data_IF_918275285279
#
_entry.id   IF_918275285279
#
_cell.length_a   1.000
_cell.length_b   1.000
_cell.length_c   1.000
_cell.angle_alpha   90.00
_cell.angle_beta   90.00
_cell.angle_gamma   90.00
#
_symmetry.space_group_name_H-M   'P 1'
#
loop_
_entity.id
_entity.type
_entity.pdbx_description
1 polymer ?
#
# COMPACT_ATOMS: atom_id res chain seq x y z
N UNK A 1 5.14 24.49 -4.32
CA UNK A 1 3.60 25.06 -4.99
C UNK A 1 3.36 23.73 -5.63
N UNK A 2 1.93 23.42 -5.52
CA UNK A 2 1.15 22.46 -6.36
C UNK A 2 1.38 22.82 -7.29
N UNK A 3 1.29 22.18 -8.92
CA UNK A 3 1.18 22.59 -10.17
C UNK A 3 -0.14 22.39 -10.44
N UNK A 4 -0.50 23.02 -11.54
CA UNK A 4 -2.01 22.49 -12.03
C UNK A 4 -2.35 20.82 -12.20
N UNK A 5 -1.34 20.38 -12.84
CA UNK A 5 -1.24 18.77 -12.91
C UNK A 5 -1.25 18.06 -11.60
N UNK A 6 -0.67 18.73 -10.75
CA UNK A 6 -0.62 17.30 -9.50
C UNK A 6 -1.97 18.03 -8.99
N UNK A 7 -2.58 19.28 -8.85
CA UNK A 7 -4.47 19.21 -8.26
C UNK A 7 -5.35 18.54 -9.35
N UNK A 8 -5.26 18.55 -10.44
CA UNK A 8 -6.06 17.37 -11.18
C UNK A 8 -6.12 16.00 -11.09
N UNK A 9 -4.84 15.60 -10.51
CA UNK A 9 -4.74 14.57 -10.13
C UNK A 9 -5.73 14.06 -8.74
N UNK A 10 -5.55 15.09 -8.00
CA UNK A 10 -6.18 14.89 -6.46
C UNK A 10 -7.40 15.25 -7.14
N UNK A 11 -7.97 16.50 -7.59
CA UNK A 11 -9.24 16.50 -7.80
C UNK A 11 -10.32 15.03 -8.56
N UNK A 12 -9.66 14.36 -9.69
CA UNK A 12 -10.09 13.05 -10.39
C UNK A 12 -10.06 11.85 -9.20
N UNK A 13 -9.20 11.88 -8.08
CA UNK A 13 -9.41 11.04 -6.99
C UNK A 13 -10.73 11.25 -6.39
N UNK A 14 -10.56 12.42 -5.82
CA UNK A 14 -12.30 13.02 -5.06
C UNK A 14 -13.67 12.70 -6.03
N UNK A 15 -13.30 13.22 -7.17
CA UNK A 15 -14.36 12.81 -7.60
C UNK A 15 -14.85 11.29 -8.05
N UNK A 16 -13.73 10.18 -7.51
CA UNK A 16 -14.11 8.94 -7.98
C UNK A 16 -14.72 8.73 -5.96
N UNK A 17 -14.03 8.94 -5.26
CA UNK A 17 -14.66 8.48 -3.57
C UNK A 17 -16.11 9.24 -4.07
N UNK A 18 -16.57 10.27 -4.76
CA UNK A 18 -17.87 10.76 -4.47
C UNK A 18 -18.87 9.67 -5.38
N UNK A 19 -18.66 9.64 -6.39
CA UNK A 19 -19.66 8.51 -7.30
C UNK A 19 -19.16 6.87 -6.29
N UNK A 20 -18.22 6.82 -5.72
CA UNK A 20 -18.07 5.90 -5.04
C UNK A 20 -18.76 5.47 -4.19
N UNK A 21 -19.78 6.54 -3.70
CA UNK A 21 -20.79 6.79 -2.67
C UNK A 21 -19.88 6.79 -0.86
N UNK A 22 -18.88 7.14 -1.44
CA UNK A 22 -17.62 7.11 0.00
C UNK A 22 -17.76 8.84 0.09
N UNK A 23 -18.93 9.57 0.87
CA UNK A 23 -19.17 11.04 0.80
C UNK A 23 -18.45 11.97 2.03
N UNK A 24 -17.77 11.11 3.48
CA UNK A 24 -17.16 11.61 4.47
C UNK A 24 -15.53 11.19 3.77
N UNK A 25 -15.38 12.68 3.78
CA UNK A 25 -13.65 13.38 3.59
C UNK A 25 -13.22 12.96 4.60
N UNK A 26 -13.22 12.76 5.82
CA UNK A 26 -12.17 11.66 7.27
C UNK A 26 -12.56 10.25 6.47
N UNK A 27 -12.85 9.53 6.17
CA UNK A 27 -12.81 8.18 5.78
C UNK A 27 -11.77 8.32 4.08
N UNK A 28 -12.10 9.13 3.29
CA UNK A 28 -11.43 8.92 2.52
C UNK A 28 -9.59 9.19 2.59
N UNK A 29 -9.41 10.10 3.95
CA UNK A 29 -8.30 10.66 3.91
C UNK A 29 -7.41 9.27 5.15
N UNK A 30 -8.60 8.54 5.69
CA UNK A 30 -8.28 7.15 6.45
C UNK A 30 -7.52 6.17 5.19
N UNK A 31 -8.73 6.28 4.32
CA UNK A 31 -8.28 4.89 3.14
C UNK A 31 -7.06 5.02 2.71
N UNK A 32 -7.04 6.44 2.27
CA UNK A 32 -5.62 7.10 1.46
C UNK A 32 -4.19 7.27 2.60
N UNK A 33 -4.94 7.02 3.62
CA UNK A 33 -3.21 6.40 4.50
C UNK A 33 -2.69 5.61 4.45
N UNK A 34 -3.76 4.51 4.71
CA UNK A 34 -3.37 3.22 5.11
C UNK A 34 -3.23 2.40 3.56
N UNK A 35 -3.06 3.34 2.50
CA UNK A 35 -2.86 2.73 1.18
C UNK A 35 -1.23 3.13 0.78
N UNK A 36 -1.10 4.58 1.66
CA UNK A 36 0.06 5.18 1.30
C UNK A 36 1.40 5.04 2.44
N UNK A 37 0.97 4.11 3.62
CA UNK A 37 1.94 3.47 4.44
C UNK A 37 2.18 2.18 4.10
N UNK A 38 1.54 1.41 3.43
CA UNK A 38 2.00 0.01 3.00
C UNK A 38 2.60 0.11 1.73
N UNK A 39 2.49 1.27 1.01
CA UNK A 39 3.11 1.55 -0.15
C UNK A 39 4.83 1.80 0.63
N UNK A 40 4.39 2.46 1.16
CA UNK A 40 5.71 3.56 1.49
C UNK A 40 6.71 2.27 2.42
N UNK A 41 5.89 1.46 3.52
CA UNK A 41 6.98 0.17 4.38
C UNK A 41 7.30 -0.61 3.24
N UNK A 42 6.47 -1.09 1.92
CA UNK A 42 7.03 -1.64 0.72
C UNK A 42 8.37 -1.32 0.21
N UNK A 43 8.50 0.25 -0.29
CA UNK A 43 9.50 1.12 -0.90
C UNK A 43 11.27 0.89 0.14
N UNK A 44 10.60 1.15 1.86
CA UNK A 44 11.88 0.93 2.91
C UNK A 44 11.96 -0.72 2.65
N UNK A 45 11.22 -1.93 2.59
CA UNK A 45 11.98 -3.05 2.79
C UNK A 45 12.64 -3.27 1.21
N UNK A 46 12.09 -2.71 0.04
CA UNK A 46 12.76 -3.09 -1.07
C UNK A 46 14.69 -2.32 -1.50
N UNK A 47 14.26 -1.06 -0.73
CA UNK A 47 15.39 -0.72 -0.52
C UNK A 47 16.82 -1.41 0.40
N UNK A 48 16.19 -2.06 1.55
CA UNK A 48 16.93 -2.81 2.83
C UNK A 48 17.52 -3.94 1.94
N UNK A 49 16.37 -4.72 1.13
CA UNK A 49 16.64 -5.96 0.03
C UNK A 49 18.18 -5.73 -0.62
N UNK A 50 17.81 -4.70 -1.68
CA UNK A 50 18.90 -3.70 -2.35
C UNK A 50 20.35 -3.90 -2.00
N UNK A 51 20.18 -2.88 -0.83
CA UNK A 51 21.25 -2.90 0.27
C UNK A 51 22.14 -3.94 0.69
N UNK A 52 21.42 -5.09 1.18
CA UNK A 52 21.76 -5.94 1.66
C UNK A 52 22.41 -7.06 0.43
N UNK A 53 21.69 -6.89 -0.71
CA UNK A 53 22.27 -8.03 -1.56
C UNK A 53 23.32 -7.49 -2.46
N UNK A 54 23.83 -6.33 -2.10
CA UNK A 54 24.84 -5.42 -2.75
C UNK A 54 25.94 -5.10 -1.69
N UNK A 55 25.58 -5.37 -0.28
CA UNK A 55 27.05 -5.90 0.47
C UNK A 55 26.78 -6.99 0.74
N UNK A 56 26.47 -8.03 0.29
CA UNK A 56 26.77 -9.45 0.37
C UNK A 56 26.26 -10.10 1.93
N UNK A 57 25.37 -9.44 2.89
CA UNK A 57 25.31 -9.45 3.75
C UNK A 57 23.24 -10.30 4.07
N UNK A 58 23.39 -10.88 5.10
CA UNK A 58 22.04 -11.90 5.54
C UNK A 58 20.93 -10.62 5.82
N UNK A 59 19.94 -10.22 5.01
CA UNK A 59 18.80 -9.32 5.71
C UNK A 59 17.64 -9.84 6.16
N UNK A 60 17.20 -9.67 7.48
CA UNK A 60 15.69 -10.24 7.90
C UNK A 60 14.35 -9.58 7.40
N UNK A 61 13.79 -10.07 6.72
CA UNK A 61 12.74 -9.37 6.01
C UNK A 61 11.77 -9.19 7.02
N UNK A 62 10.89 -7.94 7.00
CA UNK A 62 9.57 -6.99 7.62
C UNK A 62 8.63 -7.68 6.97
N UNK A 63 8.69 -8.75 5.99
CA UNK A 63 7.64 -9.22 5.03
C UNK A 63 8.17 -11.09 5.14
N UNK A 64 8.09 -11.43 5.99
CA UNK A 64 8.60 -13.00 6.11
C UNK A 64 7.83 -13.98 5.42
N UNK A 65 8.40 -14.80 4.52
CA UNK A 65 7.65 -16.05 4.11
C UNK A 65 6.46 -15.72 2.96
N UNK A 66 5.35 -16.50 3.67
CA UNK A 66 3.85 -16.03 3.47
C UNK A 66 3.90 -14.31 3.38
N UNK A 67 4.25 -13.76 4.03
CA UNK A 67 3.89 -12.32 4.14
C UNK A 67 4.37 -11.83 2.70
N UNK A 68 5.23 -11.90 2.29
CA UNK A 68 5.58 -11.42 0.91
C UNK A 68 4.41 -10.93 -0.19
N UNK A 69 3.49 -11.83 0.17
CA UNK A 69 2.26 -11.28 -0.52
C UNK A 69 1.39 -9.99 -0.49
N UNK A 70 1.50 -9.44 0.91
CA UNK A 70 0.99 -8.38 1.08
C UNK A 70 1.69 -6.86 1.29
N UNK A 71 3.20 -7.19 0.37
CA UNK A 71 3.93 -6.12 -0.40
C UNK A 71 3.12 -5.35 -1.31
N UNK A 72 2.90 -3.78 -1.44
CA UNK A 72 2.66 -3.06 -2.30
C UNK A 72 2.84 -3.08 -3.43
N UNK A 73 3.85 -3.76 -3.66
CA UNK A 73 4.47 -3.79 -4.93
C UNK A 73 4.28 -5.23 -6.15
N UNK A 74 3.34 -6.11 -5.45
CA UNK A 74 2.56 -7.42 -4.98
C UNK A 74 1.41 -7.52 -5.45
N UNK A 75 0.51 -6.46 -4.57
CA UNK A 75 -0.56 -6.40 -5.24
C UNK A 75 -1.59 -5.55 -6.08
N UNK A 76 -0.61 -4.24 -6.09
CA UNK A 76 -1.04 -3.41 -6.88
C UNK A 76 -1.42 -3.59 -7.91
N UNK A 77 -1.00 -4.80 -8.59
CA UNK A 77 -1.44 -4.94 -10.43
C UNK A 77 -2.17 -6.52 -10.45
N UNK A 78 -2.62 -7.05 -9.05
CA UNK A 78 -3.79 -8.10 -9.07
C UNK A 78 -4.58 -7.70 -9.74
N UNK A 79 -5.24 -8.85 -10.66
CA UNK A 79 -6.06 -8.76 -12.03
C UNK A 79 -7.05 -7.89 -12.04
N UNK A 80 -8.45 -8.55 -11.62
CA UNK A 80 -9.69 -7.53 -12.02
C UNK A 80 -10.10 -6.62 -10.45
N UNK A 81 -10.68 -5.41 -10.76
CA UNK A 81 -10.47 -4.89 -8.92
C UNK A 81 -11.45 -5.45 -8.18
N UNK A 82 -12.17 -6.28 -7.91
CA UNK A 82 -13.17 -7.17 -7.59
C UNK A 82 -12.31 -8.26 -6.78
N UNK A 83 -10.86 -8.33 -7.85
CA UNK A 83 -9.54 -9.65 -6.50
C UNK A 83 -8.97 -8.51 -5.95
N UNK A 84 -8.62 -7.23 -6.43
CA UNK A 84 -8.28 -6.23 -5.82
C UNK A 84 -8.55 -5.99 -4.42
N UNK A 85 -9.97 -6.06 -4.25
CA UNK A 85 -10.80 -5.46 -3.12
C UNK A 85 -10.80 -6.58 -2.17
N UNK A 86 -11.24 -8.05 -2.54
CA UNK A 86 -11.25 -9.02 -1.54
C UNK A 86 -9.84 -9.37 -1.54
N UNK A 87 -8.86 -8.79 -1.79
CA UNK A 87 -7.66 -8.68 -1.30
C UNK A 87 -7.62 -7.88 -0.01
N UNK A 88 -7.33 -6.63 -0.09
CA UNK A 88 -7.02 -5.10 0.28
C UNK A 88 -8.15 -5.85 1.73
N UNK A 89 -9.24 -6.32 1.88
CA UNK A 89 -10.20 -6.08 2.58
C UNK A 89 -9.81 -7.25 4.05
N UNK A 90 -9.08 -8.16 2.90
CA UNK A 90 -8.15 -9.16 3.77
C UNK A 90 -6.62 -9.01 4.59
N UNK A 91 -5.78 -7.99 3.83
CA UNK A 91 -4.99 -7.11 4.04
C UNK A 91 -4.46 -6.85 5.59
N UNK A 92 -5.63 -5.76 5.80
CA UNK A 92 -5.37 -5.12 7.22
C UNK A 92 -4.91 -5.91 8.67
N UNK A 93 -6.03 -7.27 8.39
CA UNK A 93 -6.03 -7.87 9.84
C UNK A 93 -4.78 -8.51 9.83
N UNK A 94 -3.86 -9.50 8.25
CA UNK A 94 -3.29 -10.92 7.91
C UNK A 94 -2.00 -9.62 8.61
N UNK A 95 -1.28 -8.72 8.05
CA UNK A 95 -0.47 -7.83 8.04
C UNK A 95 -0.05 -7.61 9.41
N UNK A 96 -0.90 -7.12 9.97
CA UNK A 96 -0.53 -7.28 11.73
C UNK A 96 -0.05 -8.07 12.52
N UNK A 97 -0.40 -9.61 11.74
CA UNK A 97 0.38 -10.80 12.70
C UNK A 97 1.52 -10.88 11.61
N UNK A 98 2.21 -10.60 10.52
CA UNK A 98 2.83 -11.02 9.49
C UNK A 98 3.97 -9.93 9.62
N UNK A 99 4.10 -8.53 10.48
CA UNK A 99 5.04 -7.59 10.73
C UNK A 99 5.26 -7.67 12.25
N UNK A 100 4.67 -8.76 13.13
CA UNK A 100 5.11 -8.69 14.45
C UNK A 100 4.91 -7.41 15.29
N UNK A 101 4.22 -6.65 15.02
CA UNK A 101 3.50 -5.38 15.12
C UNK A 101 2.77 -5.69 16.73
N UNK A 102 2.75 -6.88 17.61
CA UNK A 102 2.72 -7.45 18.68
C UNK A 102 3.54 -7.96 19.29
#
# INVERSE_FOLDING_TARGET
MITGELRNKIDKIWETFWTGGITNPLDVIEQFTYLLFIKQLDEVETTKENEANFLGVDYESMFPGECQKYRWSKFKNLGSAEEMFEFVLNVSVQQRKCMSLF
#
